data_IF_522325212867
#
_entry.id   IF_522325212867
#
_cell.length_a   1.000
_cell.length_b   1.000
_cell.length_c   1.000
_cell.angle_alpha   90.00
_cell.angle_beta   90.00
_cell.angle_gamma   90.00
#
_symmetry.space_group_name_H-M   'P 1'
#
loop_
_entity.id
_entity.type
_entity.pdbx_description
1 polymer ?
#
# COMPACT_ATOMS: atom_id res chain seq x y z
N UNK A 1 -18.73 -13.78 -16.56
CA UNK A 1 -17.52 -13.76 -16.33
C UNK A 1 -16.75 -15.29 -16.63
N UNK A 2 -15.98 -14.84 -17.56
CA UNK A 2 -15.02 -15.90 -18.18
C UNK A 2 -14.21 -16.55 -17.53
N UNK A 3 -14.33 -17.77 -17.47
CA UNK A 3 -13.52 -18.96 -16.57
C UNK A 3 -12.25 -18.63 -17.32
N UNK A 4 -11.24 -18.14 -16.83
CA UNK A 4 -9.36 -18.26 -17.00
C UNK A 4 -9.46 -19.63 -17.18
N UNK A 5 -9.02 -20.14 -18.43
CA UNK A 5 -8.00 -21.38 -18.44
C UNK A 5 -7.40 -21.13 -18.07
N UNK A 6 -6.80 -21.28 -16.78
CA UNK A 6 -5.35 -21.17 -16.05
C UNK A 6 -4.83 -22.28 -16.62
N UNK A 7 -3.30 -22.07 -16.57
CA UNK A 7 -2.55 -22.89 -16.85
C UNK A 7 -1.54 -23.39 -15.58
N UNK A 8 -1.02 -24.72 -15.70
CA UNK A 8 -0.38 -24.77 -14.44
C UNK A 8 0.86 -23.89 -14.04
N UNK A 9 1.62 -23.56 -15.03
CA UNK A 9 2.52 -21.93 -14.57
C UNK A 9 1.47 -20.98 -13.84
N UNK A 10 0.31 -20.56 -14.39
CA UNK A 10 -0.14 -19.52 -13.78
C UNK A 10 -0.82 -20.01 -11.95
N UNK A 11 -0.99 -20.81 -11.50
CA UNK A 11 -0.92 -21.46 -10.69
C UNK A 11 0.20 -21.37 -9.88
N UNK A 12 1.29 -21.98 -10.45
CA UNK A 12 2.26 -21.60 -9.54
C UNK A 12 3.28 -20.53 -9.81
N UNK A 13 2.83 -19.73 -10.56
CA UNK A 13 3.18 -18.03 -10.22
C UNK A 13 2.14 -17.42 -9.32
N UNK A 14 1.60 -17.45 -9.03
CA UNK A 14 0.69 -16.92 -7.73
C UNK A 14 0.82 -17.82 -6.70
N UNK A 15 1.28 -19.15 -6.49
CA UNK A 15 1.40 -19.69 -5.36
C UNK A 15 3.22 -19.34 -4.57
N UNK A 16 4.25 -19.48 -5.53
CA UNK A 16 5.30 -19.42 -5.52
C UNK A 16 5.88 -17.57 -5.37
N UNK A 17 5.01 -16.73 -5.57
CA UNK A 17 5.47 -14.96 -5.60
C UNK A 17 5.94 -14.11 -4.05
N UNK A 18 4.90 -15.04 -2.61
CA UNK A 18 5.30 -14.76 -1.41
C UNK A 18 6.76 -15.15 -1.32
N UNK A 19 7.09 -16.94 -1.49
CA UNK A 19 8.08 -17.03 -0.95
C UNK A 19 9.79 -16.50 -1.97
N UNK A 20 9.64 -16.08 -3.22
CA UNK A 20 10.15 -15.39 -4.07
C UNK A 20 10.32 -14.21 -3.57
N UNK A 21 9.49 -13.43 -2.89
CA UNK A 21 9.67 -12.41 -2.19
C UNK A 21 10.32 -12.31 -1.39
N UNK A 22 10.53 -13.32 -0.16
CA UNK A 22 11.06 -13.51 0.94
C UNK A 22 12.66 -13.53 0.68
N UNK A 23 13.09 -14.40 -0.23
CA UNK A 23 14.31 -14.60 -0.88
C UNK A 23 14.75 -13.41 -1.27
N UNK A 24 14.20 -12.49 -1.61
CA UNK A 24 14.73 -11.03 -1.77
C UNK A 24 14.62 -9.70 -0.55
N UNK A 25 14.25 -10.46 0.89
CA UNK A 25 14.48 -10.04 1.76
C UNK A 25 13.39 -9.39 2.41
N UNK A 26 11.88 -9.82 2.40
CA UNK A 26 10.73 -9.69 3.14
C UNK A 26 10.63 -10.31 3.85
N UNK A 27 10.44 -9.85 5.24
CA UNK A 27 10.66 -11.16 6.39
C UNK A 27 9.37 -11.86 6.38
N UNK A 28 7.82 -11.15 5.86
CA UNK A 28 6.76 -12.02 5.99
C UNK A 28 6.86 -12.53 4.66
N UNK A 29 5.82 -13.96 4.28
CA UNK A 29 5.34 -14.52 3.08
C UNK A 29 3.92 -13.83 3.49
N UNK A 30 3.37 -13.43 2.03
CA UNK A 30 1.89 -12.81 2.18
C UNK A 30 1.46 -13.67 0.61
N UNK A 31 0.26 -13.69 0.64
CA UNK A 31 -0.09 -14.63 -0.54
C UNK A 31 -1.25 -13.13 -1.53
N UNK A 32 -1.55 -13.31 -2.62
CA UNK A 32 -2.37 -12.56 -3.13
C UNK A 32 -3.48 -11.73 -2.13
N UNK A 33 -4.35 -12.81 -2.34
CA UNK A 33 -5.64 -12.06 -1.53
C UNK A 33 -4.96 -11.52 -0.13
N UNK A 34 -3.84 -11.89 0.63
CA UNK A 34 -3.91 -11.36 2.38
C UNK A 34 -3.08 -9.94 1.99
N UNK A 35 -2.01 -9.63 0.74
CA UNK A 35 -1.66 -8.52 0.38
C UNK A 35 -2.70 -7.25 0.00
N UNK A 36 -3.88 -8.01 -0.93
CA UNK A 36 -4.86 -7.07 -1.54
C UNK A 36 -6.03 -6.75 -0.27
N UNK A 37 -5.89 -7.42 0.83
CA UNK A 37 -6.92 -7.47 1.69
C UNK A 37 -6.31 -6.95 2.84
N UNK A 38 -4.88 -6.66 2.90
CA UNK A 38 -4.04 -5.84 3.81
C UNK A 38 -3.86 -4.11 3.17
N UNK A 39 -4.14 -4.09 1.67
CA UNK A 39 -4.16 -2.87 1.21
C UNK A 39 -5.62 -1.85 1.32
N UNK A 40 -6.84 -2.90 1.08
CA UNK A 40 -8.00 -2.50 1.35
C UNK A 40 -8.53 -2.38 2.90
N UNK A 41 -7.35 -2.71 3.81
CA UNK A 41 -7.50 -2.97 5.15
C UNK A 41 -7.04 -1.47 5.28
N UNK A 42 -5.55 -1.00 4.62
CA UNK A 42 -4.96 0.38 5.36
C UNK A 42 -6.14 1.65 4.70
N UNK A 43 -6.52 1.50 3.62
CA UNK A 43 -7.53 2.49 2.74
C UNK A 43 -8.85 2.91 3.81
N UNK A 44 -8.93 1.72 4.22
CA UNK A 44 -10.20 1.88 5.13
C UNK A 44 -9.93 2.60 6.63
N UNK A 45 -9.03 1.89 6.99
CA UNK A 45 -8.06 3.23 8.73
C UNK A 45 -7.95 4.21 7.88
N UNK A 46 -7.54 4.31 7.05
CA UNK A 46 -7.44 6.17 6.40
C UNK A 46 -8.53 6.97 5.99
N UNK A 47 -9.31 6.21 5.75
CA UNK A 47 -11.06 6.93 5.72
C UNK A 47 -11.58 7.23 6.79
N UNK A 48 -11.35 6.09 7.80
CA UNK A 48 -11.77 6.59 9.12
C UNK A 48 -10.90 7.52 9.96
N UNK A 49 -9.72 7.54 9.23
CA UNK A 49 -8.77 8.24 10.61
C UNK A 49 -8.12 7.75 11.00
N UNK A 50 -6.97 7.26 10.48
CA UNK A 50 -5.51 6.46 10.92
C UNK A 50 -5.33 6.90 12.05
N UNK A 51 -5.35 6.40 13.37
CA UNK A 51 -4.87 7.06 14.55
C UNK A 51 -3.16 6.88 15.23
N UNK A 52 -2.79 5.39 14.59
CA UNK A 52 -1.63 5.05 14.78
C UNK A 52 -0.50 6.20 14.40
N UNK A 53 0.67 6.13 14.91
CA UNK A 53 1.44 6.99 14.40
C UNK A 53 2.09 6.47 13.25
N UNK A 54 3.37 7.65 12.99
CA UNK A 54 3.85 7.32 11.34
C UNK A 54 4.99 6.53 10.85
N UNK A 55 5.63 6.22 12.16
CA UNK A 55 6.43 4.61 11.99
C UNK A 55 5.42 3.53 11.17
N UNK A 56 4.63 3.47 12.06
CA UNK A 56 2.44 2.54 11.71
C UNK A 56 2.71 3.02 10.21
N UNK A 57 1.88 4.09 10.31
CA UNK A 57 1.68 4.24 9.04
C UNK A 57 2.96 3.75 7.58
N UNK A 58 4.02 4.23 7.87
CA UNK A 58 4.76 3.56 6.86
C UNK A 58 5.24 2.46 6.82
N UNK A 59 4.76 1.79 8.31
CA UNK A 59 4.95 -0.13 7.97
C UNK A 59 3.78 -0.31 7.17
N UNK A 60 2.56 0.18 7.34
CA UNK A 60 1.44 -0.56 6.98
C UNK A 60 1.21 -0.01 5.09
N UNK A 61 1.76 0.50 4.54
CA UNK A 61 1.79 1.14 3.58
C UNK A 61 3.11 0.14 2.74
N UNK A 62 3.58 -0.87 3.48
CA UNK A 62 4.62 -1.73 3.04
C UNK A 62 3.87 -3.01 1.85
N UNK A 63 2.43 -3.07 2.45
CA UNK A 63 1.89 -4.13 1.44
C UNK A 63 1.60 -3.44 0.16
N UNK A 64 1.55 -2.08 0.12
CA UNK A 64 1.74 -2.04 -1.60
C UNK A 64 2.56 -2.13 -2.44
N UNK A 65 4.07 -1.95 -1.66
CA UNK A 65 4.98 -2.40 -1.79
C UNK A 65 5.03 -3.61 -2.10
N UNK A 66 4.99 -4.27 -1.57
CA UNK A 66 4.75 -6.05 -1.78
C UNK A 66 4.20 -5.92 -2.81
N UNK A 67 2.63 -5.78 -3.08
CA UNK A 67 1.77 -5.69 -4.70
C UNK A 67 2.74 -5.38 -5.85
N UNK A 68 3.63 -4.01 -5.43
CA UNK A 68 4.18 -3.35 -6.34
C UNK A 68 5.09 -4.75 -6.92
N UNK A 69 6.18 -5.07 -6.10
CA UNK A 69 6.85 -6.03 -5.92
C UNK A 69 6.16 -7.40 -6.51
N UNK A 70 5.66 -8.04 -6.07
CA UNK A 70 4.71 -9.57 -6.57
C UNK A 70 4.25 -9.45 -8.27
N UNK A 71 3.09 -8.15 -8.79
CA UNK A 71 2.82 -8.25 -9.81
C UNK A 71 3.84 -8.72 -10.74
N UNK A 72 4.76 -7.89 -11.52
CA UNK A 72 5.84 -8.05 -12.07
C UNK A 72 6.21 -9.77 -12.27
N UNK A 73 5.81 -10.83 -11.24
CA UNK A 73 6.61 -12.08 -11.08
C UNK A 73 5.79 -12.96 -11.45
N UNK A 74 4.41 -12.26 -11.45
CA UNK A 74 3.32 -12.94 -12.32
C UNK A 74 2.98 -13.79 -13.50
N UNK A 75 2.63 -14.63 -14.16
CA UNK A 75 2.17 -14.68 -15.17
C UNK A 75 0.98 -13.23 -16.01
N UNK A 76 1.29 -13.14 -17.29
CA UNK A 76 0.62 -12.19 -17.56
C UNK A 76 -1.36 -12.46 -17.33
N UNK A 77 -1.91 -13.53 -17.58
CA UNK A 77 -3.08 -14.01 -17.10
C UNK A 77 -3.38 -13.57 -15.81
N UNK A 78 -2.38 -14.04 -14.96
CA UNK A 78 -2.64 -13.65 -13.04
C UNK A 78 -2.62 -12.39 -13.06
N UNK A 79 -1.52 -11.84 -13.46
CA UNK A 79 -1.08 -10.40 -13.41
C UNK A 79 -2.42 -9.56 -13.49
N UNK A 80 -2.81 -9.48 -14.70
CA UNK A 80 -4.00 -8.91 -15.63
C UNK A 80 -5.19 -9.03 -14.10
N UNK A 81 -5.88 -10.34 -13.92
CA UNK A 81 -6.39 -10.72 -13.21
C UNK A 81 -6.10 -9.84 -11.69
N UNK A 82 -4.72 -9.76 -11.22
CA UNK A 82 -4.96 -9.12 -9.96
C UNK A 82 -4.46 -7.70 -10.08
N UNK A 83 -4.09 -7.20 -10.98
CA UNK A 83 -4.42 -5.71 -11.28
C UNK A 83 -5.54 -5.37 -11.36
N UNK A 84 -6.29 -6.09 -11.72
CA UNK A 84 -8.00 -5.33 -11.54
C UNK A 84 -8.54 -5.33 -10.41
N UNK A 85 -7.95 -5.88 -9.65
CA UNK A 85 -8.44 -5.70 -7.96
C UNK A 85 -7.04 -4.54 -6.78
N UNK A 86 -6.04 -4.14 -7.96
CA UNK A 86 -5.47 -3.43 -7.42
C UNK A 86 -5.59 -1.95 -7.49
N UNK A 87 -5.93 -1.91 -8.70
CA UNK A 87 -6.24 -0.15 -9.64
C UNK A 87 -7.65 0.56 -9.20
N UNK A 88 -8.57 -0.50 -8.87
CA UNK A 88 -9.30 0.16 -8.01
C UNK A 88 -9.13 0.75 -6.80
N UNK A 89 -8.24 -0.09 -6.02
CA UNK A 89 -7.56 0.56 -4.47
C UNK A 89 -6.88 1.21 -4.88
N UNK A 90 -5.89 1.28 -5.43
CA UNK A 90 -4.85 2.68 -5.57
C UNK A 90 -5.73 3.80 -6.48
N UNK A 91 -7.04 4.32 -6.99
CA UNK A 91 -7.99 4.82 -6.94
C UNK A 91 -8.99 5.26 -5.47
N UNK A 92 -8.74 4.64 -4.92
CA UNK A 92 -9.80 4.79 -4.04
C UNK A 92 -8.69 5.23 -2.37
N UNK A 93 -7.46 5.05 -2.51
CA UNK A 93 -6.14 5.02 -1.52
C UNK A 93 -6.20 6.94 -2.23
N UNK A 94 -5.54 7.29 -3.24
CA UNK A 94 -5.69 8.41 -4.06
C UNK A 94 -6.87 9.53 -3.63
N UNK A 95 -7.97 9.31 -3.79
CA UNK A 95 -9.78 9.40 -3.03
C UNK A 95 -9.67 10.45 -1.77
N UNK A 96 -8.87 9.04 -0.84
CA UNK A 96 -8.76 9.45 0.67
C UNK A 96 -7.17 10.45 1.43
N UNK A 97 -5.96 10.18 0.66
CA UNK A 97 -4.72 10.76 0.34
C UNK A 97 -5.10 12.23 -0.30
N UNK A 98 -4.10 13.13 0.04
CA UNK A 98 -3.62 14.09 -1.00
C UNK A 98 -2.36 14.22 -1.36
N UNK A 99 -1.75 14.64 -2.35
CA UNK A 99 -0.06 14.46 -2.28
C UNK A 99 0.62 15.26 -1.89
N UNK A 100 1.28 15.48 -1.19
CA UNK A 100 2.20 15.80 -0.56
C UNK A 100 3.76 16.01 -0.67
N UNK A 101 3.89 17.07 -1.37
CA UNK A 101 5.34 16.95 -2.33
C UNK A 101 6.49 17.90 -1.69
N UNK A 102 6.03 18.84 -0.40
CA UNK A 102 7.00 19.23 0.17
C UNK A 102 7.33 18.64 1.48
N UNK A 103 9.31 18.11 1.54
CA UNK A 103 9.55 17.64 3.07
C UNK A 103 8.83 18.44 4.19
N UNK A 104 9.04 19.38 4.17
CA UNK A 104 8.52 20.21 5.43
C UNK A 104 7.20 19.80 5.83
N UNK A 105 6.35 19.74 4.96
CA UNK A 105 4.77 18.95 5.43
C UNK A 105 5.03 17.29 5.80
N UNK A 106 5.49 16.96 5.00
CA UNK A 106 5.26 15.20 4.60
C UNK A 106 7.08 14.42 4.22
N UNK A 107 7.17 14.07 5.43
CA UNK A 107 8.84 13.17 5.47
C UNK A 107 8.96 12.72 4.34
N UNK A 108 8.03 11.80 3.71
CA UNK A 108 8.31 11.05 3.06
C UNK A 108 7.86 11.42 1.09
N UNK A 109 7.50 12.67 1.39
CA UNK A 109 7.22 13.53 -0.25
C UNK A 109 8.76 13.03 -1.22
N UNK A 110 10.43 12.97 -0.89
CA UNK A 110 11.18 12.60 -1.25
C UNK A 110 10.84 10.95 -2.20
N UNK A 111 10.19 10.38 -1.86
CA UNK A 111 10.15 8.67 -2.52
C UNK A 111 10.18 8.75 -3.97
N UNK A 112 10.40 7.85 -4.34
CA UNK A 112 9.79 7.29 -6.26
C UNK A 112 8.49 6.67 -6.17
N UNK A 113 8.20 6.00 -4.57
CA UNK A 113 6.86 5.87 -4.78
C UNK A 113 5.65 6.50 -4.67
N UNK A 114 4.85 6.60 -5.47
CA UNK A 114 3.50 7.75 -5.52
C UNK A 114 3.17 7.54 -3.98
N UNK A 115 2.76 6.45 -3.83
CA UNK A 115 1.82 6.28 -2.46
C UNK A 115 2.39 6.96 -1.35
N UNK A 116 3.80 6.84 -0.88
CA UNK A 116 4.78 7.61 -0.13
C UNK A 116 4.50 8.76 -0.19
N UNK A 117 4.25 9.33 -1.47
CA UNK A 117 4.12 10.97 -1.66
C UNK A 117 2.90 11.04 -0.53
N UNK A 118 1.90 10.71 -0.14
CA UNK A 118 0.69 10.54 -0.15
C UNK A 118 0.39 10.88 1.30
N UNK A 119 -0.27 12.04 1.79
CA UNK A 119 -0.36 11.65 3.49
C UNK A 119 -1.99 12.04 3.42
N UNK A 120 -2.70 11.07 4.79
CA UNK A 120 -4.03 11.01 4.60
C UNK A 120 -4.97 12.37 4.62
N UNK A 121 -6.47 12.34 4.29
CA UNK A 121 -6.92 13.77 4.04
C UNK A 121 -7.13 13.90 5.59
N UNK A 122 -7.75 13.06 6.17
CA UNK A 122 -8.24 13.39 7.78
C UNK A 122 -7.23 12.93 8.67
N UNK A 123 -6.87 13.88 9.29
CA UNK A 123 -5.66 13.89 10.26
C UNK A 123 -5.82 13.44 11.58
N UNK A 124 -6.02 12.48 11.87
CA UNK A 124 -6.23 12.30 13.85
C UNK A 124 -5.31 11.39 14.44
N UNK A 125 -5.19 11.51 15.88
CA UNK A 125 -4.78 10.52 16.71
C UNK A 125 -3.34 11.05 16.59
N UNK A 126 -2.07 9.82 16.59
CA UNK A 126 -0.88 9.40 16.97
C UNK A 126 -0.38 10.54 15.75
N UNK A 127 -0.72 9.92 14.40
CA UNK A 127 -0.58 10.47 13.32
C UNK A 127 -0.20 11.96 13.16
N UNK A 128 -1.27 12.88 13.45
CA UNK A 128 -1.32 14.17 13.61
C UNK A 128 -0.64 14.74 14.76
N UNK A 129 -0.33 14.15 16.44
CA UNK A 129 0.54 14.08 16.97
C UNK A 129 1.89 14.54 16.78
N UNK A 130 2.07 13.26 16.41
CA UNK A 130 3.82 13.27 15.51
C UNK A 130 3.71 14.10 14.46
N UNK A 131 2.99 14.21 13.53
CA UNK A 131 3.24 15.59 12.47
C UNK A 131 3.40 17.04 12.98
N UNK A 132 2.65 16.84 14.23
CA UNK A 132 2.65 18.41 14.97
C UNK A 132 4.05 18.18 15.60
N UNK A 133 4.91 17.40 16.52
CA UNK A 133 5.23 17.42 17.13
C UNK A 133 6.91 17.43 16.08
N UNK A 134 7.02 16.84 15.12
CA UNK A 134 8.25 17.12 13.81
C UNK A 134 8.06 18.28 13.71
N UNK A 135 7.04 19.15 13.64
CA UNK A 135 6.65 20.62 12.74
C UNK A 135 6.12 20.33 11.17
N UNK A 136 5.45 19.42 11.23
CA UNK A 136 5.40 18.86 9.85
C UNK A 136 4.04 19.37 9.36
N UNK A 137 2.73 19.52 10.72
CA UNK A 137 1.73 19.73 10.99
C UNK A 137 1.86 21.18 11.68
N UNK A 138 0.73 22.46 11.60
CA UNK A 138 0.24 23.23 12.56
C UNK A 138 -0.77 22.60 13.72
N UNK A 139 -0.32 22.92 14.86
CA UNK A 139 -1.37 22.49 15.65
C UNK A 139 -2.67 23.02 15.57
N UNK A 140 -3.69 22.60 15.68
CA UNK A 140 -5.23 23.24 16.01
C UNK A 140 -5.12 24.37 16.76
N UNK A 141 -5.45 25.60 16.64
CA UNK A 141 -5.63 26.80 17.80
C UNK A 141 -6.62 26.56 18.85
#
# INVERSE_FOLDING_TARGET
MEDLNLTRADYQSALRVGEKLRERGWQMVFSLPQAVDGWSAMIESIREGYDWNLDEYRNDLSCREWLEQALPLLTEPVRANWQGHVDPLDEEFRAVTVLEDDPSRWPHSGSDRWWLKRRPRLLVGELADDLIHSGHLEAPC
#
